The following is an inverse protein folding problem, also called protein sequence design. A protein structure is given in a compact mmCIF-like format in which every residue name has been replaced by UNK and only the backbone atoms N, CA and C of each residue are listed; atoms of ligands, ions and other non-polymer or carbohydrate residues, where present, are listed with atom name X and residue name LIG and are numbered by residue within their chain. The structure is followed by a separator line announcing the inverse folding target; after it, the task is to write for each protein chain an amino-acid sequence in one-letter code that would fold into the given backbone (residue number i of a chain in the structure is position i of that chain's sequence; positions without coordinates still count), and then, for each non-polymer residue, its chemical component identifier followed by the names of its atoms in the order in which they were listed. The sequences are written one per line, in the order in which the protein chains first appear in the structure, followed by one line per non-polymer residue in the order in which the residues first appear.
data_IF_466299075487
#
_entry.id   IF_466299075487
#
_cell.length_a   1.000
_cell.length_b   1.000
_cell.length_c   1.000
_cell.angle_alpha   90.00
_cell.angle_beta   90.00
_cell.angle_gamma   90.00
#
_symmetry.space_group_name_H-M   'P 1'
#
loop_
_entity.id
_entity.type
_entity.pdbx_description
1 polymer ?
#
# COMPACT_ATOMS: atom_id res chain seq x y z
N UNK A 1 7.64 13.89 23.21
CA UNK A 1 7.34 12.72 22.75
C UNK A 1 8.31 11.64 22.40
N UNK A 2 8.26 10.81 22.77
CA UNK A 2 9.21 9.47 23.01
C UNK A 2 9.46 9.44 21.69
N UNK A 3 10.72 8.76 21.25
CA UNK A 3 11.20 8.21 19.89
C UNK A 3 10.22 7.16 19.19
N UNK A 4 9.85 6.49 20.65
CA UNK A 4 9.21 5.06 20.07
C UNK A 4 7.52 5.58 19.53
N UNK A 5 7.15 6.80 20.17
CA UNK A 5 6.00 7.30 19.45
C UNK A 5 6.44 8.06 18.18
N UNK A 6 7.22 8.51 18.36
CA UNK A 6 7.77 9.30 16.83
C UNK A 6 7.43 7.92 15.68
N UNK A 7 8.41 7.11 15.60
CA UNK A 7 8.31 5.17 14.75
C UNK A 7 7.11 4.85 14.65
N UNK A 8 6.15 4.97 15.66
CA UNK A 8 5.05 4.65 15.56
C UNK A 8 3.91 5.17 14.89
N UNK A 9 4.37 6.24 15.29
CA UNK A 9 3.35 7.70 14.01
C UNK A 9 3.70 7.51 12.63
N UNK A 10 5.04 7.48 12.36
CA UNK A 10 5.84 7.13 11.20
C UNK A 10 5.06 5.93 10.55
N UNK A 11 5.13 4.70 10.42
CA UNK A 11 4.97 3.49 9.80
C UNK A 11 2.66 4.13 9.97
N UNK A 12 2.43 4.19 11.17
CA UNK A 12 0.78 4.39 10.80
C UNK A 12 0.84 5.40 10.23
N UNK A 13 1.21 6.06 9.92
CA UNK A 13 0.79 7.40 9.19
C UNK A 13 1.16 6.96 7.61
N UNK A 14 2.50 5.96 7.21
CA UNK A 14 2.61 5.81 6.26
C UNK A 14 1.60 4.78 5.56
N UNK A 15 0.67 3.66 6.41
CA UNK A 15 0.15 3.33 6.08
C UNK A 15 -1.12 3.69 5.77
N UNK A 16 -1.48 5.21 6.13
CA UNK A 16 -3.00 5.25 6.10
C UNK A 16 -3.30 6.17 4.83
N UNK A 17 -1.82 6.58 4.58
CA UNK A 17 -1.64 7.40 3.37
C UNK A 17 -1.46 7.20 2.28
N UNK A 18 -0.45 6.08 2.35
CA UNK A 18 -0.39 4.91 1.09
C UNK A 18 -1.69 3.87 0.87
N UNK A 19 -2.54 3.42 2.03
CA UNK A 19 -3.71 3.03 1.14
C UNK A 19 -4.61 3.68 0.85
N UNK A 20 -5.00 5.23 1.40
CA UNK A 20 -5.42 6.20 0.85
C UNK A 20 -5.18 6.42 -0.43
N UNK A 21 -3.70 6.17 -0.91
CA UNK A 21 -3.04 6.62 -2.68
C UNK A 21 -3.18 5.17 -3.21
N UNK A 22 -3.64 4.17 -2.61
CA UNK A 22 -3.57 2.64 -3.02
C UNK A 22 -5.37 3.12 -3.61
N UNK A 23 -6.19 3.28 -3.20
CA UNK A 23 -7.39 3.98 -3.66
C UNK A 23 -7.81 4.89 -4.55
N UNK A 24 -6.49 6.05 -4.70
CA UNK A 24 -6.53 7.07 -5.71
C UNK A 24 -6.33 6.53 -7.02
N UNK A 25 -5.12 5.73 -6.93
CA UNK A 25 -4.75 4.82 -8.52
C UNK A 25 -5.84 3.85 -8.36
N UNK A 26 -6.71 3.48 -7.72
CA UNK A 26 -7.81 2.50 -7.68
C UNK A 26 -8.99 2.98 -9.27
N UNK A 27 -9.00 4.38 -8.32
CA UNK A 27 -10.10 5.29 -8.78
C UNK A 27 -9.20 5.51 -10.35
N UNK A 28 -8.47 6.17 -10.14
CA UNK A 28 -7.70 6.44 -11.37
C UNK A 28 -8.29 5.20 -12.79
N UNK A 29 -7.36 4.10 -12.20
CA UNK A 29 -7.49 2.60 -13.17
C UNK A 29 -9.04 2.37 -13.87
N UNK A 30 -9.86 2.36 -12.89
CA UNK A 30 -11.23 1.62 -13.29
C UNK A 30 -11.59 3.44 -14.06
N UNK A 31 -11.78 4.80 -13.68
CA UNK A 31 -11.97 5.61 -14.50
C UNK A 31 -11.38 5.44 -15.95
N UNK A 32 -9.88 5.17 -15.98
CA UNK A 32 -9.08 5.00 -17.55
C UNK A 32 -10.05 3.79 -18.41
N UNK A 33 -10.16 2.93 -17.66
CA UNK A 33 -10.88 1.44 -18.22
C UNK A 33 -12.06 1.45 -18.79
N UNK A 34 -12.67 2.56 -18.33
CA UNK A 34 -14.46 2.56 -18.52
C UNK A 34 -15.33 1.50 -17.43
N UNK A 35 -14.67 1.26 -16.36
CA UNK A 35 -15.40 0.40 -15.48
C UNK A 35 -16.51 0.65 -15.33
N UNK A 36 -17.51 0.11 -16.11
CA UNK A 36 -19.13 0.50 -15.54
C UNK A 36 -19.46 0.04 -13.93
N UNK A 37 -19.11 -1.05 -13.67
CA UNK A 37 -19.33 -1.63 -12.33
C UNK A 37 -18.70 -1.16 -11.20
N UNK A 38 -18.22 0.25 -11.42
CA UNK A 38 -17.25 0.68 -10.56
C UNK A 38 -17.74 1.78 -10.36
N UNK A 39 -18.61 2.60 -10.99
CA UNK A 39 -19.36 3.58 -11.32
C UNK A 39 -19.85 4.32 -9.92
N UNK A 40 -20.93 3.28 -9.29
CA UNK A 40 -21.81 3.93 -8.23
C UNK A 40 -20.37 3.75 -6.78
N UNK A 41 -19.33 3.21 -6.72
CA UNK A 41 -18.03 3.27 -6.03
C UNK A 41 -17.41 4.55 -6.06
N UNK A 42 -17.15 5.21 -6.90
CA UNK A 42 -16.50 6.51 -7.01
C UNK A 42 -17.03 7.60 -6.15
N UNK A 43 -18.18 7.80 -5.81
CA UNK A 43 -18.57 8.70 -4.37
C UNK A 43 -17.74 8.19 -3.19
N UNK A 44 -17.79 6.76 -2.46
CA UNK A 44 -17.06 6.26 -1.43
C UNK A 44 -16.08 6.51 -1.79
N UNK A 45 -15.26 6.61 -3.22
CA UNK A 45 -13.68 6.46 -3.07
C UNK A 45 -12.93 7.70 -2.89
N UNK A 46 -13.90 8.43 -3.05
CA UNK A 46 -13.92 9.75 -3.21
C UNK A 46 -13.68 10.23 -1.91
N UNK A 47 -14.63 9.81 -0.79
CA UNK A 47 -14.98 10.12 0.75
C UNK A 47 -13.34 9.66 1.38
N UNK A 48 -12.96 8.32 1.09
CA UNK A 48 -12.00 7.31 1.43
C UNK A 48 -10.72 8.67 1.65
N UNK A 49 -10.80 9.06 0.62
CA UNK A 49 -9.30 9.47 -0.27
C UNK A 49 -9.77 11.57 0.62
N UNK A 50 -10.56 11.82 0.87
CA UNK A 50 -10.63 13.36 1.25
C UNK A 50 -10.10 13.41 2.54
N UNK A 51 -9.61 12.39 3.60
CA UNK A 51 -8.70 12.95 4.26
C UNK A 51 -7.35 13.05 3.95
N UNK A 52 -7.04 12.52 3.07
CA UNK A 52 -5.40 12.49 2.52
C UNK A 52 -4.39 13.31 2.43
N UNK A 53 -4.85 14.61 2.66
CA UNK A 53 -4.22 15.95 2.57
C UNK A 53 -3.64 15.89 3.95
N UNK A 54 -4.88 16.21 5.07
CA UNK A 54 -4.52 15.81 6.30
C UNK A 54 -3.52 15.18 7.23
N UNK A 55 -3.85 13.57 6.55
CA UNK A 55 -2.50 12.64 6.82
C UNK A 55 -1.19 12.52 6.34
N UNK A 56 -1.38 13.38 5.18
CA UNK A 56 -0.01 13.77 4.45
C UNK A 56 0.47 14.91 4.85
N UNK A 57 0.04 16.18 5.58
CA UNK A 57 0.42 16.86 6.01
C UNK A 57 0.81 16.85 7.24
N UNK A 58 0.48 15.79 8.12
CA UNK A 58 1.16 15.00 9.36
C UNK A 58 1.95 13.92 9.36
N UNK A 59 2.09 13.85 8.07
CA UNK A 59 3.36 12.39 7.39
C UNK A 59 4.32 13.50 7.41
N UNK A 60 4.35 14.70 6.80
CA UNK A 60 5.13 15.64 6.36
C UNK A 60 5.86 15.90 7.51
N UNK A 61 5.30 16.43 8.56
CA UNK A 61 5.32 17.00 9.98
C UNK A 61 6.77 16.07 10.37
N UNK A 62 5.97 14.62 10.72
CA UNK A 62 6.72 13.23 10.75
C UNK A 62 8.50 13.31 9.99
N UNK A 63 8.46 12.98 9.13
CA UNK A 63 9.03 13.32 7.68
C UNK A 63 10.36 14.21 8.13
N UNK A 64 9.81 15.57 8.86
CA UNK A 64 10.83 16.58 8.80
C UNK A 64 11.68 16.58 10.19
N UNK A 65 10.38 15.90 10.84
CA UNK A 65 11.54 15.23 12.33
C UNK A 65 12.73 14.04 12.20
N UNK A 66 12.18 13.47 11.47
CA UNK A 66 12.72 11.97 11.39
C UNK A 66 14.09 12.58 10.25
N UNK A 67 14.09 13.03 8.83
CA UNK A 67 14.54 13.40 8.04
C UNK A 67 14.50 14.90 8.30
N UNK A 68 15.98 15.89 8.19
CA UNK A 68 16.25 17.40 8.10
C UNK A 68 16.65 17.76 7.00
N UNK A 69 16.65 16.78 5.89
CA UNK A 69 17.27 17.04 4.67
C UNK A 69 16.33 17.90 3.96
N UNK A 70 16.93 18.56 3.52
CA UNK A 70 15.81 20.00 3.04
C UNK A 70 15.91 19.04 0.96
N UNK A 71 16.69 18.76 0.75
CA UNK A 71 16.15 17.96 -0.59
C UNK A 71 15.23 16.72 -0.80
N UNK A 72 15.54 16.05 0.48
CA UNK A 72 14.38 14.81 0.72
C UNK A 72 13.21 15.86 1.05
N UNK A 73 12.70 16.79 1.96
CA UNK A 73 11.66 17.16 2.16
C UNK A 73 10.91 18.02 0.61
N UNK A 74 11.65 18.15 -0.09
CA UNK A 74 11.27 18.94 -1.66
C UNK A 74 10.98 17.80 -2.61
N UNK A 75 11.45 16.55 -2.42
CA UNK A 75 10.82 15.56 -3.34
C UNK A 75 9.53 14.78 -2.57
N UNK A 76 9.63 14.63 -0.87
CA UNK A 76 8.16 13.93 -0.60
C UNK A 76 6.71 15.35 -0.69
N UNK A 77 7.19 16.57 -0.66
CA UNK A 77 6.36 17.38 -0.76
C UNK A 77 5.86 17.22 -2.45
N UNK A 78 6.80 17.45 -3.20
CA UNK A 78 6.29 16.57 -4.85
C UNK A 78 5.75 16.01 -5.04
N UNK A 79 5.73 14.74 -4.32
CA UNK A 79 5.17 13.19 -4.45
C UNK A 79 3.42 13.56 -3.77
N UNK A 80 3.67 14.06 -2.89
CA UNK A 80 2.39 14.36 -2.28
C UNK A 80 1.50 15.35 -2.79
N UNK A 81 2.11 16.39 -3.68
CA UNK A 81 1.41 17.43 -3.91
C UNK A 81 0.46 16.58 -5.38
N UNK A 82 1.46 15.95 -6.15
CA UNK A 82 0.74 15.16 -7.34
C UNK A 82 -0.60 14.51 -6.73
N UNK A 83 -0.54 13.74 -5.52
CA UNK A 83 -1.73 13.16 -5.15
C UNK A 83 -2.84 13.90 -4.28
N UNK A 84 -2.68 15.00 -3.44
CA UNK A 84 -3.32 16.12 -3.15
C UNK A 84 -4.19 17.16 -4.56
N UNK A 85 -3.26 17.57 -5.55
CA UNK A 85 -3.83 18.02 -6.72
C UNK A 85 -4.84 16.94 -7.53
N UNK A 86 -4.37 15.58 -7.30
CA UNK A 86 -5.29 15.10 -7.93
C UNK A 86 -6.34 14.73 -7.50
N UNK A 87 -6.17 14.41 -6.43
CA UNK A 87 -8.11 14.62 -5.47
C UNK A 87 -8.80 15.43 -5.50
N UNK A 88 -8.17 16.44 -5.05
CA UNK A 88 -8.95 17.56 -4.50
C UNK A 88 -9.89 18.60 -6.66
N UNK A 89 -8.91 17.65 -7.82
CA UNK A 89 -9.37 17.87 -8.74
C UNK A 89 -10.63 16.90 -9.62
N UNK A 90 -10.80 15.78 -8.68
CA UNK A 90 -11.32 14.48 -9.23
C UNK A 90 -12.66 15.19 -9.67
N UNK A 91 -13.60 16.08 -8.80
CA UNK A 91 -14.72 16.26 -9.64
C UNK A 91 -15.47 17.53 -10.99
N UNK A 92 -13.67 18.17 -11.36
CA UNK A 92 -14.01 18.76 -11.99
C UNK A 92 -13.58 18.45 -13.55
N UNK A 93 -13.04 17.01 -13.69
CA UNK A 93 -12.78 16.79 -14.88
C UNK A 93 -13.77 15.71 -15.43
N UNK A 94 -14.17 16.70 -16.89
CA UNK A 94 -15.00 15.67 -17.53
C UNK A 94 -14.29 15.39 -19.03
N UNK A 95 -12.93 15.29 -18.93
CA UNK A 95 -12.05 14.14 -19.92
C UNK A 95 -11.47 13.28 -19.24
N UNK A 96 -10.87 12.04 -19.68
CA UNK A 96 -9.99 10.87 -19.25
C UNK A 96 -8.25 11.71 -19.27
N UNK A 97 -8.15 12.52 -19.96
CA UNK A 97 -6.72 13.08 -20.11
C UNK A 97 -6.00 13.17 -18.54
N UNK A 98 -6.59 13.54 -17.49
CA UNK A 98 -6.36 14.32 -16.14
C UNK A 98 -5.59 12.67 -15.72
N UNK A 99 -6.53 11.68 -15.78
CA UNK A 99 -7.09 10.59 -14.72
C UNK A 99 -5.49 9.76 -15.76
N UNK A 100 -5.46 9.85 -17.09
CA UNK A 100 -4.15 8.82 -17.92
C UNK A 100 -2.48 9.82 -17.08
N UNK A 101 -3.07 11.01 -17.16
CA UNK A 101 -1.21 12.09 -16.69
C UNK A 101 -1.38 11.78 -15.53
N UNK A 102 -2.16 11.52 -14.63
CA UNK A 102 -2.01 10.98 -12.89
C UNK A 102 -1.03 9.96 -12.86
N UNK A 103 -1.58 8.73 -13.82
CA UNK A 103 -1.21 7.50 -13.56
C UNK A 103 0.55 7.50 -14.05
N UNK A 104 0.75 8.22 -15.29
CA UNK A 104 1.87 8.25 -15.79
C UNK A 104 2.78 8.63 -14.59
N UNK A 105 2.56 9.53 -14.18
CA UNK A 105 3.17 10.47 -13.27
C UNK A 105 3.49 9.96 -12.01
N UNK A 106 2.24 9.31 -11.11
CA UNK A 106 2.28 8.55 -9.92
C UNK A 106 3.19 7.40 -10.36
N UNK A 107 2.88 6.69 -11.75
CA UNK A 107 4.26 5.20 -11.90
C UNK A 107 5.43 5.80 -12.14
N UNK A 108 5.88 6.93 -12.26
CA UNK A 108 7.17 7.58 -12.44
C UNK A 108 7.46 7.95 -11.31
N UNK A 109 6.91 8.14 -10.07
CA UNK A 109 7.29 9.28 -8.66
C UNK A 109 7.46 7.84 -7.52
N UNK A 110 6.46 6.64 -7.73
CA UNK A 110 6.63 5.68 -7.02
C UNK A 110 7.54 4.95 -6.69
N UNK A 111 8.33 4.81 -7.31
CA UNK A 111 9.87 3.84 -7.16
C UNK A 111 10.74 4.64 -6.17
N UNK A 112 10.90 6.17 -7.06
CA UNK A 112 11.99 7.19 -5.84
C UNK A 112 11.07 7.18 -4.51
N UNK A 113 9.83 7.19 -4.18
CA UNK A 113 9.15 7.56 -3.49
C UNK A 113 9.39 6.26 -2.35
N UNK A 114 9.37 5.17 -2.93
CA UNK A 114 9.66 3.86 -1.91
C UNK A 114 11.64 3.67 -1.95
N UNK A 115 11.88 4.25 -2.71
CA UNK A 115 13.46 4.34 -1.72
C UNK A 115 13.62 5.66 -0.72
N UNK A 116 13.00 6.61 -0.94
CA UNK A 116 13.33 7.88 0.05
C UNK A 116 12.63 7.59 1.49
N UNK A 117 11.23 7.16 1.10
CA UNK A 117 10.32 7.20 2.48
C UNK A 117 10.65 5.79 3.13
N UNK A 118 11.00 4.31 2.47
CA UNK A 118 11.17 3.41 3.11
C UNK A 118 12.79 2.69 3.15
N UNK A 119 13.74 2.93 1.75
CA UNK A 119 14.38 2.39 1.82
C UNK A 119 15.70 3.27 2.67
N UNK A 120 15.63 4.45 2.56
CA UNK A 120 16.60 5.21 3.40
C UNK A 120 16.48 4.90 4.71
N UNK A 121 15.68 3.70 5.48
CA UNK A 121 15.86 3.56 6.71
C UNK A 121 16.94 2.48 7.01
N UNK A 122 17.20 1.77 5.88
CA UNK A 122 18.26 0.48 5.46
C UNK A 122 19.12 1.16 4.20
N UNK A 123 19.97 2.08 4.54
CA UNK A 123 21.00 2.69 3.09
C UNK A 123 21.90 1.36 2.70
N UNK A 124 22.23 0.40 3.72
CA UNK A 124 23.26 -0.21 3.27
C UNK A 124 22.53 -1.63 2.20
N UNK A 125 21.06 -1.34 2.56
CA UNK A 125 20.41 -2.79 1.34
C UNK A 125 19.24 -2.13 0.21
N UNK A 126 19.29 -2.56 -0.56
CA UNK A 126 19.22 -2.47 -2.19
C UNK A 126 18.44 -3.55 -2.88
N UNK A 127 17.10 -3.23 -3.35
CA UNK A 127 16.39 -4.49 -4.16
C UNK A 127 15.80 -3.44 -4.84
N UNK A 128 15.32 -4.13 -6.24
CA UNK A 128 15.00 -3.49 -7.65
C UNK A 128 13.56 -3.85 -7.77
N UNK A 129 13.01 -4.83 -6.67
CA UNK A 129 11.78 -5.46 -6.81
C UNK A 129 10.83 -4.94 -5.41
N UNK A 130 11.62 -4.29 -4.43
CA UNK A 130 11.16 -3.14 -3.45
C UNK A 130 10.04 -2.85 -3.91
N UNK A 131 9.63 -1.94 -4.57
CA UNK A 131 9.03 -0.22 -5.20
C UNK A 131 7.91 -1.16 -5.65
N UNK A 132 8.05 -1.91 -6.51
CA UNK A 132 6.81 -2.66 -7.20
C UNK A 132 5.87 -3.69 -6.09
N UNK A 133 6.62 -4.34 -4.47
CA UNK A 133 6.30 -5.06 -3.54
C UNK A 133 5.17 -4.00 -2.71
N UNK A 134 5.68 -2.92 -2.07
CA UNK A 134 5.41 -2.09 -1.60
C UNK A 134 3.92 -1.40 -2.20
N UNK A 135 3.99 -0.82 -3.93
CA UNK A 135 2.74 -0.45 -4.96
C UNK A 135 1.70 -1.85 -4.46
N UNK A 136 1.83 -3.06 -4.66
CA UNK A 136 1.11 -4.64 -4.13
C UNK A 136 0.52 -3.99 -3.25
N UNK A 137 1.44 -3.66 -2.07
CA UNK A 137 0.74 -3.61 -0.69
C UNK A 137 -0.30 -2.72 -0.68
N UNK A 138 -0.60 -1.19 -1.16
CA UNK A 138 -0.81 -0.54 -0.60
C UNK A 138 -2.33 -0.40 -1.75
N UNK A 139 -2.01 -0.76 -2.86
CA UNK A 139 -3.17 -1.13 -3.71
C UNK A 139 -4.29 -2.28 -3.24
N UNK A 140 -3.66 -3.64 -2.74
CA UNK A 140 -4.44 -4.52 -2.27
C UNK A 140 -5.14 -4.22 -0.78
N UNK A 141 -4.52 -3.03 -0.13
CA UNK A 141 -4.98 -2.50 1.21
C UNK A 141 -6.11 -1.35 1.10
N UNK A 142 -6.36 -0.41 -0.41
CA UNK A 142 -6.82 0.11 -0.71
C UNK A 142 -8.16 -0.04 -1.13
N UNK A 143 -8.23 -1.45 -1.77
CA UNK A 143 -9.23 -2.23 -2.90
C UNK A 143 -10.07 -2.68 -1.16
N UNK A 144 -8.84 -3.46 -0.24
CA UNK A 144 -9.64 -4.16 0.50
C UNK A 144 -10.42 -2.66 1.82
N UNK A 145 -10.08 -1.74 2.01
CA UNK A 145 -10.68 -0.74 2.21
C UNK A 145 -11.69 -0.02 1.68
N UNK A 146 -12.10 -0.43 0.23
CA UNK A 146 -13.23 0.23 -0.92
C UNK A 146 -14.12 -0.64 -0.17
N UNK A 147 -13.83 -2.35 -0.38
CA UNK A 147 -14.64 -3.51 -0.33
C UNK A 147 -15.45 -3.46 1.29
N UNK A 148 -14.93 -3.04 2.21
CA UNK A 148 -15.70 -2.67 3.28
C UNK A 148 -16.71 -1.50 3.59
N UNK A 149 -17.13 -0.77 2.74
CA UNK A 149 -17.69 0.41 2.23
C UNK A 149 -18.36 0.01 1.51
N UNK A 150 -18.33 -1.43 0.76
CA UNK A 150 -18.91 -1.76 -0.67
C UNK A 150 -20.68 -2.06 -0.31
N UNK A 151 -21.08 -2.08 -1.43
CA UNK A 151 -22.52 -3.43 -1.30
C UNK A 151 -22.44 -4.28 -2.22
N UNK A 152 -23.64 -5.06 -1.92
CA UNK A 152 -23.69 -6.47 -2.65
C UNK A 152 -23.55 -6.66 -4.06
N UNK A 153 -24.00 -5.83 -4.74
CA UNK A 153 -24.11 -5.49 -6.16
C UNK A 153 -22.42 -5.48 -6.49
N UNK A 154 -21.37 -5.07 -5.56
CA UNK A 154 -20.16 -4.81 -6.16
C UNK A 154 -19.50 -6.09 -5.26
N UNK A 155 -19.69 -6.94 -5.10
CA UNK A 155 -18.94 -8.24 -3.66
C UNK A 155 -18.24 -8.84 -5.14
N UNK A 156 -18.47 -9.47 -6.28
CA UNK A 156 -18.88 -10.22 -7.07
C UNK A 156 -17.21 -9.84 -8.10
N UNK A 157 -17.45 -8.30 -8.20
CA UNK A 157 -15.64 -7.74 -8.63
C UNK A 157 -14.76 -7.40 -7.64
N UNK A 158 -14.88 -7.20 -6.69
CA UNK A 158 -14.30 -6.73 -5.64
C UNK A 158 -13.82 -8.07 -5.10
N UNK A 159 -14.57 -9.18 -4.74
CA UNK A 159 -13.95 -10.65 -4.76
C UNK A 159 -12.80 -10.82 -5.37
N UNK A 160 -13.10 -10.81 -6.81
CA UNK A 160 -12.11 -10.84 -7.82
C UNK A 160 -10.50 -10.26 -7.59
N UNK A 161 -10.99 -9.04 -7.56
CA UNK A 161 -9.59 -7.65 -7.24
C UNK A 161 -8.99 -8.43 -6.16
N UNK A 162 -9.52 -8.59 -4.41
CA UNK A 162 -9.02 -8.86 -3.58
C UNK A 162 -8.06 -10.16 -4.02
N UNK A 163 -8.67 -11.42 -4.47
CA UNK A 163 -8.33 -12.58 -4.76
C UNK A 163 -6.91 -11.91 -5.57
N UNK A 164 -7.24 -11.54 -6.76
CA UNK A 164 -5.95 -11.73 -7.84
C UNK A 164 -4.74 -10.63 -7.11
N UNK A 165 -5.16 -9.87 -6.59
CA UNK A 165 -4.64 -9.12 -6.12
C UNK A 165 -3.48 -9.42 -4.20
N UNK A 166 -4.33 -10.08 -3.66
CA UNK A 166 -3.32 -11.39 -2.71
C UNK A 166 -2.68 -12.10 -3.24
N UNK A 167 -2.40 -12.86 -4.47
CA UNK A 167 -1.83 -13.50 -4.68
C UNK A 167 -0.69 -12.66 -5.36
N UNK A 168 -0.71 -11.38 -6.52
CA UNK A 168 0.06 -11.17 -7.16
C UNK A 168 0.94 -10.40 -5.97
N UNK A 169 0.68 -10.00 -4.90
CA UNK A 169 1.27 -9.86 -3.89
C UNK A 169 2.04 -10.73 -3.35
N UNK A 170 1.79 -11.77 -2.88
CA UNK A 170 2.22 -12.48 -2.60
C UNK A 170 3.53 -13.47 -3.74
N UNK A 171 3.21 -13.18 -4.74
CA UNK A 171 3.79 -13.21 -5.65
C UNK A 171 5.23 -12.93 -5.83
N UNK A 172 5.34 -11.45 -5.81
CA UNK A 172 6.15 -10.60 -5.10
C UNK A 172 7.24 -10.39 -4.19
N UNK A 173 6.02 -10.83 -2.92
CA UNK A 173 6.84 -10.94 -1.62
C UNK A 173 7.83 -11.94 -1.64
N UNK A 174 6.98 -13.65 -2.25
CA UNK A 174 7.93 -14.18 -2.40
C UNK A 174 9.32 -14.29 -3.17
N UNK A 175 8.61 -13.57 -4.90
CA UNK A 175 10.07 -13.79 -5.66
C UNK A 175 11.08 -12.68 -5.28
N UNK A 176 11.03 -11.90 -4.21
CA UNK A 176 12.24 -11.21 -3.73
C UNK A 176 13.20 -11.63 -2.82
N UNK A 177 12.33 -12.42 -1.81
CA UNK A 177 12.51 -13.20 -0.74
C UNK A 177 13.43 -14.86 -1.12
N UNK A 178 12.74 -15.14 -2.08
CA UNK A 178 13.00 -16.49 -2.68
C UNK A 178 14.67 -16.36 -2.86
N UNK A 179 15.00 -15.28 -3.96
CA UNK A 179 16.00 -14.56 -4.27
C UNK A 179 16.89 -14.16 -3.98
N UNK A 180 17.11 -13.72 -2.56
CA UNK A 180 18.16 -13.27 -1.39
C UNK A 180 18.46 -14.45 -1.04
N UNK A 181 17.54 -15.04 -0.39
CA UNK A 181 17.38 -16.67 -0.01
C UNK A 181 18.55 -17.60 -0.70
N UNK A 182 18.36 -17.69 -1.61
CA UNK A 182 18.92 -18.87 -3.05
C UNK A 182 20.17 -18.14 -3.11
N UNK A 183 20.44 -16.97 -3.97
CA UNK A 183 21.98 -16.14 -3.75
C UNK A 183 22.84 -16.27 -2.63
N UNK A 184 21.50 -15.76 -1.61
CA UNK A 184 22.81 -15.88 -0.40
C UNK A 184 23.95 -15.07 0.03
N UNK A 185 23.87 -13.89 -1.07
CA UNK A 185 24.94 -12.83 -0.65
C UNK A 185 25.33 -11.91 0.29
N UNK A 186 26.01 -11.80 1.43
CA UNK A 186 26.53 -11.54 2.79
C UNK A 186 25.85 -10.14 2.69
N UNK A 187 25.60 -8.73 1.73
CA UNK A 187 25.18 -7.11 1.72
C UNK A 187 23.89 -7.75 1.90
N UNK A 188 23.47 -8.64 0.37
CA UNK A 188 21.99 -8.60 0.45
C UNK A 188 21.01 -9.06 1.37
N UNK A 189 21.13 -10.02 2.06
CA UNK A 189 20.93 -10.77 3.52
C UNK A 189 20.39 -10.14 4.33
N UNK A 190 21.49 -9.09 4.92
CA UNK A 190 21.14 -8.15 5.96
C UNK A 190 19.86 -7.65 6.73
N UNK A 191 18.59 -7.44 5.48
CA UNK A 191 17.53 -7.33 5.49
C UNK A 191 16.82 -7.92 5.89
N UNK A 192 16.52 -9.28 5.80
CA UNK A 192 16.03 -10.21 6.60
C UNK A 192 16.38 -11.00 7.63
N UNK A 193 18.39 -10.84 7.84
CA UNK A 193 18.63 -11.34 8.90
C UNK A 193 17.95 -10.54 10.43
N UNK A 194 18.15 -9.26 9.81
CA UNK A 194 17.40 -7.83 10.51
C UNK A 194 16.34 -8.41 11.59
N UNK A 195 15.41 -9.30 10.53
CA UNK A 195 14.24 -9.50 10.67
C UNK A 195 14.05 -10.53 11.45
N UNK A 196 14.45 -11.50 11.33
CA UNK A 196 15.21 -13.00 12.17
C UNK A 196 15.24 -12.53 13.19
N UNK A 197 16.61 -12.18 13.52
CA UNK A 197 17.43 -11.87 14.89
C UNK A 197 16.86 -10.72 15.41
N UNK A 198 15.83 -9.94 15.39
CA UNK A 198 15.21 -9.30 16.06
C UNK A 198 13.63 -9.66 16.39
N UNK A 199 13.52 -11.19 16.24
CA UNK A 199 12.26 -11.87 16.89
C UNK A 199 11.19 -11.65 15.80
N UNK A 200 11.07 -10.78 14.54
CA UNK A 200 10.27 -10.96 13.72
C UNK A 200 9.98 -11.62 13.07
N UNK A 201 10.09 -12.62 12.99
CA UNK A 201 9.61 -14.25 12.15
C UNK A 201 8.54 -14.85 12.13
N UNK A 202 7.78 -14.67 13.99
CA UNK A 202 5.90 -14.88 13.78
C UNK A 202 5.45 -14.13 12.55
N UNK A 203 5.95 -12.69 13.35
CA UNK A 203 5.25 -11.27 12.25
C UNK A 203 5.17 -11.26 11.09
N UNK A 204 6.28 -12.54 10.50
CA UNK A 204 6.61 -12.17 8.85
C UNK A 204 5.49 -13.35 8.61
N UNK A 205 4.94 -14.73 9.17
CA UNK A 205 4.37 -15.80 9.08
C UNK A 205 2.93 -15.55 9.19
N UNK A 206 2.86 -14.76 10.39
CA UNK A 206 1.45 -14.03 10.59
C UNK A 206 0.63 -13.19 9.30
N UNK A 207 1.73 -12.16 9.06
CA UNK A 207 1.52 -11.46 7.49
C UNK A 207 1.07 -12.38 6.25
N UNK A 208 2.27 -12.99 6.20
CA UNK A 208 1.50 -13.81 4.74
C UNK A 208 0.70 -14.58 4.91
N UNK A 209 -0.01 -14.97 6.28
CA UNK A 209 -1.60 -15.66 6.45
C UNK A 209 -2.52 -15.12 6.21
N UNK A 210 -2.63 -14.04 6.96
CA UNK A 210 -3.16 -12.77 7.09
C UNK A 210 -3.42 -11.56 5.21
N UNK A 211 -2.52 -11.91 4.63
CA UNK A 211 -2.27 -11.02 3.65
C UNK A 211 -2.69 -12.20 2.16
N UNK A 212 -2.38 -13.61 2.34
CA UNK A 212 -2.59 -14.37 1.19
C UNK A 212 -3.32 -15.37 1.64
N UNK A 213 -2.67 -16.30 2.68
CA UNK A 213 -3.48 -17.15 3.12
C UNK A 213 -4.84 -17.75 2.81
N UNK A 214 -5.41 -16.86 4.17
CA UNK A 214 -6.75 -16.85 4.20
C UNK A 214 -7.15 -16.19 3.13
N UNK A 215 -6.87 -15.05 2.50
CA UNK A 215 -7.81 -14.45 1.64
C UNK A 215 -7.61 -15.67 0.19
N UNK A 216 -6.63 -16.24 -0.16
CA UNK A 216 -7.02 -17.42 -1.13
C UNK A 216 -7.78 -18.41 -0.72
N UNK A 217 -7.82 -19.22 0.25
CA UNK A 217 -8.82 -20.40 0.69
C UNK A 217 -10.06 -19.69 0.65
N UNK A 218 -10.26 -18.51 1.53
CA UNK A 218 -11.83 -18.12 1.70
C UNK A 218 -12.48 -17.91 0.43
N UNK A 219 -11.41 -16.85 -0.08
CA UNK A 219 -12.09 -16.57 -1.78
C UNK A 219 -11.97 -17.51 -3.00
N UNK A 220 -11.48 -18.65 -2.81
CA UNK A 220 -11.13 -19.70 -3.47
C UNK A 220 -12.74 -19.82 -4.88
N UNK A 221 -13.71 -19.96 -3.95
CA UNK A 221 -14.63 -20.29 -4.49
C UNK A 221 -15.64 -19.14 -4.68
N UNK A 222 -16.25 -19.26 -6.14
CA UNK A 222 -16.80 -18.35 -6.90
C UNK A 222 -18.24 -17.43 -5.95
N UNK A 223 -18.82 -18.55 -5.42
CA UNK A 223 -20.06 -18.44 -4.35
C UNK A 223 -19.45 -17.39 -2.82
N UNK A 224 -18.10 -17.96 -2.74
CA UNK A 224 -18.30 -17.44 -1.45
C UNK A 224 -17.63 -15.84 -1.65
N UNK A 225 -16.93 -15.34 -2.63
CA UNK A 225 -16.36 -13.99 -3.44
C UNK A 225 -17.70 -12.92 -3.33
N UNK A 226 -19.13 -13.83 -3.49
CA UNK A 226 -20.59 -13.01 -3.25
C UNK A 226 -20.99 -12.62 -1.81
N UNK A 227 -20.37 -13.67 -0.66
CA UNK A 227 -21.12 -13.48 0.64
C UNK A 227 -20.47 -12.20 1.46
N UNK A 228 -21.60 -11.49 1.97
CA UNK A 228 -21.00 -10.45 2.41
C UNK A 228 -19.99 -10.30 3.31
N UNK A 229 -20.40 -11.08 4.46
CA UNK A 229 -19.80 -11.82 5.69
C UNK A 229 -18.39 -11.94 5.06
N UNK A 230 -18.78 -13.11 4.46
CA UNK A 230 -16.37 -14.04 4.17
C UNK A 230 -16.04 -12.88 3.58
N UNK A 231 -16.56 -11.95 2.45
CA UNK A 231 -15.86 -10.60 1.96
C UNK A 231 -15.50 -9.70 3.07
N UNK A 232 -16.36 -8.70 3.43
CA UNK A 232 -15.85 -8.58 4.71
C UNK A 232 -15.04 -8.92 5.57
N UNK A 233 -14.78 -10.37 5.98
CA UNK A 233 -13.98 -10.61 6.71
C UNK A 233 -13.00 -10.96 6.48
N UNK A 234 -12.91 -11.30 4.94
CA UNK A 234 -11.17 -11.16 3.89
C UNK A 234 -10.68 -9.99 3.71
N UNK A 235 -11.58 -8.58 3.57
CA UNK A 235 -10.91 -7.54 3.40
C UNK A 235 -10.16 -6.83 4.74
N UNK A 236 -10.85 -6.99 6.08
CA UNK A 236 -10.44 -6.93 7.46
C UNK A 236 -9.18 -7.85 7.64
N UNK A 237 -8.96 -9.01 7.38
CA UNK A 237 -8.05 -9.68 7.69
C UNK A 237 -6.73 -8.88 6.73
N UNK A 238 -7.02 -8.80 4.97
CA UNK A 238 -5.95 -8.44 4.08
C UNK A 238 -5.50 -6.77 4.96
N UNK A 239 -6.57 -6.03 5.75
CA UNK A 239 -5.84 -4.94 6.22
C UNK A 239 -4.72 -5.02 7.24
N UNK A 240 -5.26 -5.93 8.31
CA UNK A 240 -4.61 -6.28 8.88
C UNK A 240 -3.30 -6.76 8.78
N UNK A 241 -2.91 -8.14 7.91
CA UNK A 241 -2.10 -8.32 7.32
C UNK A 241 -1.10 -7.45 6.34
N UNK A 242 -1.58 -5.98 5.67
CA UNK A 242 -0.93 -5.29 5.48
C UNK A 242 -0.83 -4.06 6.23
N UNK A 243 -0.98 -3.85 7.37
CA UNK A 243 -1.00 -2.93 8.43
C UNK A 243 0.41 -3.82 9.04
N UNK A 244 0.18 -4.74 9.28
CA UNK A 244 1.49 -5.34 10.09
C UNK A 244 3.05 -5.91 8.93
N UNK A 245 2.61 -5.92 7.59
CA UNK A 245 3.54 -5.69 6.39
C UNK A 245 4.55 -4.40 6.55
N UNK A 246 3.62 -3.15 6.53
CA UNK A 246 4.02 -1.99 6.73
C UNK A 246 5.00 -1.85 7.77
N UNK A 247 4.46 -2.12 9.13
CA UNK A 247 5.27 -2.40 10.32
C UNK A 247 6.36 -3.08 9.86
N UNK A 248 6.64 -4.17 9.54
CA UNK A 248 7.61 -4.95 9.31
C UNK A 248 8.75 -4.29 8.56
N UNK A 249 7.91 -3.62 7.70
CA UNK A 249 9.13 -2.86 6.73
C UNK A 249 10.04 -1.52 7.76
N UNK A 250 9.47 -0.92 8.20
CA UNK A 250 9.65 0.66 8.88
C UNK A 250 10.14 0.13 10.88
N UNK A 251 9.31 -0.44 11.30
CA UNK A 251 9.92 -0.72 12.36
C UNK A 251 11.48 -1.22 12.94
N UNK A 252 11.60 -2.26 12.36
CA UNK A 252 12.50 -3.07 12.60
C UNK A 252 13.79 -2.50 12.46
N UNK A 253 13.75 -0.90 11.22
CA UNK A 253 15.20 -0.34 11.00
C UNK A 253 15.15 0.93 10.87
N UNK A 254 14.08 1.92 11.87
CA UNK A 254 14.09 3.24 12.40
C UNK A 254 15.39 2.68 14.06
N UNK A 255 16.06 3.80 14.02
CA UNK A 255 16.89 3.95 14.95
C UNK A 255 16.85 4.66 16.50
#
# INVERSE_FOLDING_TARGET
MTLFTIHYSLFTLLFVALTSVGVLVFYAINKVTHAEWAMSLYPIMKRITTPLWLVLLVLLGVLYIVHREPYFLLRAVGYMAVWVGYCHTLKKFKSLTPHVLFLVIFFLTETPMAWDWFLSLTPEWHSTLFAWQLLSSFLLSGIALVTLFSKPEHYHDLGKYLFGFSIFWAYLWFSQYMLIWYANIPEETIYYQTLLSKGYGEAIVAMLILSFVLPFLILLSSRAKQKKLLLFGTALLILLGQYLNFYLMVMPFVK
#
